data_IF_356925854843
#
_entry.id   IF_356925854843
#
_cell.length_a   1.000
_cell.length_b   1.000
_cell.length_c   1.000
_cell.angle_alpha   90.00
_cell.angle_beta   90.00
_cell.angle_gamma   90.00
#
_symmetry.space_group_name_H-M   'P 1'
#
loop_
_entity.id
_entity.type
_entity.pdbx_description
1 polymer ?
#
# COMPACT_ATOMS: atom_id res chain seq x y z
N UNK A 1 21.75 18.62 -3.27
CA UNK A 1 20.92 18.39 -3.91
C UNK A 1 19.37 18.45 -3.41
N UNK A 2 18.35 18.88 -4.28
CA UNK A 2 16.72 19.63 -3.58
C UNK A 2 15.92 18.46 -4.28
N UNK A 3 15.11 18.08 -3.53
CA UNK A 3 13.84 17.49 -4.17
C UNK A 3 12.99 17.95 -4.56
N UNK A 4 12.86 17.73 -5.75
CA UNK A 4 11.72 18.63 -7.08
C UNK A 4 11.09 17.79 -7.97
N UNK A 5 10.29 16.93 -7.16
CA UNK A 5 9.54 15.65 -7.98
C UNK A 5 8.28 15.58 -8.06
N UNK A 6 7.42 16.05 -8.62
CA UNK A 6 5.96 16.49 -8.68
C UNK A 6 4.91 15.37 -8.32
N UNK A 7 4.59 15.09 -7.37
CA UNK A 7 3.93 13.53 -6.56
C UNK A 7 2.75 13.30 -7.55
N UNK A 8 2.08 14.34 -8.09
CA UNK A 8 1.17 13.89 -9.06
C UNK A 8 1.48 13.77 -10.62
N UNK A 9 0.85 12.14 -11.12
CA UNK A 9 1.33 12.57 -12.33
C UNK A 9 0.06 13.30 -13.59
N UNK A 10 -1.02 13.49 -12.99
CA UNK A 10 -2.03 14.36 -13.43
C UNK A 10 -3.09 14.73 -12.63
N UNK A 11 -3.65 16.30 -12.76
CA UNK A 11 -4.71 16.60 -11.83
C UNK A 11 -5.67 16.89 -13.19
N UNK A 12 -6.68 17.29 -12.76
CA UNK A 12 -8.18 17.38 -13.41
C UNK A 12 -8.91 17.63 -12.54
N UNK A 13 -10.34 18.85 -13.15
CA UNK A 13 -11.66 18.73 -12.41
C UNK A 13 -12.27 18.43 -13.14
N UNK A 14 -13.18 17.47 -12.54
CA UNK A 14 -14.65 16.71 -12.75
C UNK A 14 -15.69 17.17 -11.86
N UNK A 15 -16.71 17.91 -11.98
CA UNK A 15 -18.23 18.10 -11.92
C UNK A 15 -17.55 19.20 -10.90
N UNK A 16 -16.54 19.70 -10.47
CA UNK A 16 -16.08 21.13 -9.41
C UNK A 16 -15.24 20.72 -8.65
N UNK A 17 -15.03 19.13 -8.44
CA UNK A 17 -14.34 18.64 -7.65
C UNK A 17 -12.48 18.26 -8.36
N UNK A 18 -11.60 18.24 -8.13
CA UNK A 18 -9.94 17.79 -8.38
C UNK A 18 -9.66 17.06 -8.14
N UNK A 19 -9.07 16.06 -8.85
CA UNK A 19 -8.91 15.13 -8.67
C UNK A 19 -7.53 14.84 -9.39
N UNK A 20 -6.17 14.28 -8.79
CA UNK A 20 -5.34 13.97 -8.83
C UNK A 20 -4.67 12.15 -9.29
N UNK A 21 -3.89 11.77 -10.05
CA UNK A 21 -3.35 10.33 -10.36
C UNK A 21 -2.13 10.93 -9.38
N UNK A 22 -1.86 10.09 -8.64
CA UNK A 22 -0.49 10.15 -7.69
C UNK A 22 0.50 8.97 -7.77
N UNK A 23 1.61 9.33 -8.28
CA UNK A 23 2.86 8.06 -8.17
C UNK A 23 2.47 6.97 -7.23
N UNK A 24 2.27 7.32 -5.90
CA UNK A 24 1.76 6.59 -4.72
C UNK A 24 0.96 5.76 -5.38
N UNK A 25 -0.49 5.94 -5.28
CA UNK A 25 -1.83 5.22 -6.41
C UNK A 25 -1.10 3.82 -7.33
N UNK A 26 -0.51 4.21 -8.25
CA UNK A 26 0.09 3.97 -9.51
C UNK A 26 1.39 2.79 -8.98
N UNK A 27 2.00 3.32 -8.12
CA UNK A 27 2.86 1.93 -7.52
C UNK A 27 2.39 1.11 -6.53
N UNK A 28 1.48 1.33 -6.10
CA UNK A 28 0.62 0.35 -5.69
C UNK A 28 -0.33 -0.79 -6.76
N UNK A 29 -1.15 0.04 -7.60
CA UNK A 29 -1.32 -0.89 -9.20
C UNK A 29 -0.12 -1.63 -9.59
N UNK A 30 0.64 -1.56 -9.78
CA UNK A 30 1.62 -1.97 -10.13
C UNK A 30 2.40 -2.83 -9.03
N UNK A 31 2.35 -3.00 -7.75
CA UNK A 31 2.51 -3.73 -7.12
C UNK A 31 0.73 -5.45 -7.10
N UNK A 32 -0.11 -4.78 -7.40
CA UNK A 32 -0.75 -6.01 -8.00
C UNK A 32 -0.74 -6.57 -9.02
N UNK A 33 -0.92 -5.14 -9.90
CA UNK A 33 0.28 -6.63 -11.36
C UNK A 33 1.47 -7.50 -11.39
N UNK A 34 1.99 -7.14 -10.47
CA UNK A 34 3.40 -7.64 -10.28
C UNK A 34 3.00 -9.31 -9.33
N UNK A 35 1.85 -8.67 -8.20
CA UNK A 35 1.32 -9.81 -7.73
C UNK A 35 0.41 -11.04 -8.22
N UNK A 36 -0.41 -10.83 -9.18
CA UNK A 36 -0.83 -11.06 -10.20
C UNK A 36 -0.35 -12.10 -11.17
N UNK A 37 0.99 -11.63 -11.64
CA UNK A 37 1.52 -12.29 -12.68
C UNK A 37 2.96 -13.32 -11.93
N UNK A 38 3.73 -13.22 -10.54
CA UNK A 38 4.21 -13.71 -10.05
C UNK A 38 3.60 -14.69 -8.95
N UNK A 39 2.86 -14.78 -7.87
CA UNK A 39 2.31 -15.17 -7.29
C UNK A 39 2.41 -17.14 -7.69
N UNK A 40 1.00 -16.65 -9.01
CA UNK A 40 1.17 -18.69 -9.59
C UNK A 40 2.28 -19.13 -9.58
N UNK A 41 3.26 -18.47 -10.04
CA UNK A 41 4.99 -19.24 -9.78
C UNK A 41 5.26 -19.65 -8.51
N UNK A 42 4.90 -18.55 -7.52
CA UNK A 42 5.41 -19.27 -6.61
C UNK A 42 4.71 -20.07 -5.72
N UNK A 43 3.42 -19.83 -5.72
CA UNK A 43 2.37 -20.93 -5.26
C UNK A 43 3.01 -22.56 -5.71
N UNK A 44 3.36 -22.70 -7.14
CA UNK A 44 3.97 -23.55 -8.15
C UNK A 44 4.64 -24.08 -7.12
N UNK A 45 5.78 -23.24 -6.95
CA UNK A 45 7.10 -23.92 -6.02
C UNK A 45 6.53 -24.71 -4.57
N UNK A 46 5.30 -24.36 -4.40
CA UNK A 46 5.38 -24.70 -3.11
C UNK A 46 4.05 -25.85 -2.92
N UNK A 47 4.22 -26.32 -4.37
CA UNK A 47 3.25 -27.45 -4.58
C UNK A 47 1.61 -27.14 -3.88
N UNK A 48 1.47 -25.93 -4.90
CA UNK A 48 -0.10 -25.77 -4.43
C UNK A 48 -0.41 -25.41 -5.81
N UNK A 49 -1.46 -26.04 -6.20
CA UNK A 49 -2.44 -25.40 -7.11
C UNK A 49 -3.37 -25.30 -6.97
N UNK A 50 -3.85 -23.71 -7.44
CA UNK A 50 -5.17 -23.20 -7.14
C UNK A 50 -5.65 -22.90 -9.01
N UNK A 51 -6.97 -23.25 -8.75
CA UNK A 51 -7.55 -22.93 -10.39
C UNK A 51 -7.60 -21.40 -10.56
N UNK A 52 -7.98 -21.05 -11.24
CA UNK A 52 -7.95 -19.36 -11.90
C UNK A 52 -9.09 -18.83 -11.32
N UNK A 53 -10.41 -18.91 -10.92
CA UNK A 53 -11.04 -18.31 -10.69
C UNK A 53 -10.97 -18.38 -8.85
N UNK A 54 -10.19 -19.05 -8.12
CA UNK A 54 -10.10 -19.07 -6.84
C UNK A 54 -8.97 -18.39 -6.70
N UNK A 55 -7.75 -18.02 -7.38
CA UNK A 55 -6.56 -17.30 -7.50
C UNK A 55 -7.10 -15.97 -8.07
N UNK A 56 -7.61 -15.66 -9.06
CA UNK A 56 -8.29 -14.31 -9.35
C UNK A 56 -9.20 -13.65 -7.75
N UNK A 57 -10.07 -14.78 -7.46
CA UNK A 57 -11.04 -14.26 -6.25
C UNK A 57 -9.93 -14.53 -5.16
N UNK A 58 -9.02 -15.14 -4.95
CA UNK A 58 -7.68 -14.64 -3.98
C UNK A 58 -7.20 -13.41 -3.57
N UNK A 59 -6.73 -12.67 -4.82
CA UNK A 59 -6.34 -11.32 -5.42
C UNK A 59 -6.77 -10.62 -4.73
N UNK A 60 -8.00 -10.77 -5.42
CA UNK A 60 -9.66 -9.53 -5.17
C UNK A 60 -9.42 -9.31 -3.76
N UNK A 61 -9.43 -10.98 -2.86
CA UNK A 61 -10.11 -10.78 -1.52
C UNK A 61 -8.66 -9.71 -0.75
N UNK A 62 -7.52 -10.17 -1.02
CA UNK A 62 -6.07 -9.53 -0.35
C UNK A 62 -6.44 -7.85 -0.82
N UNK A 63 -6.98 -7.65 -1.84
CA UNK A 63 -6.71 -5.93 -2.67
C UNK A 63 -8.23 -5.32 -1.33
N UNK A 64 -8.82 -6.29 -1.12
CA UNK A 64 -10.50 -5.58 -0.31
C UNK A 64 -9.62 -5.50 1.27
N UNK A 65 -8.98 -6.68 1.34
CA UNK A 65 -8.64 -6.23 2.81
C UNK A 65 -7.22 -5.39 2.89
N UNK A 66 -6.48 -4.90 2.22
CA UNK A 66 -5.50 -3.85 2.34
C UNK A 66 -6.31 -2.57 2.35
N UNK A 67 -7.26 -2.35 1.74
CA UNK A 67 -8.32 -1.24 1.65
C UNK A 67 -9.22 -1.13 2.58
N UNK A 68 -9.92 -2.28 3.15
CA UNK A 68 -10.78 -1.55 4.11
C UNK A 68 -9.71 -2.24 5.70
N UNK A 69 -8.89 -2.61 5.41
CA UNK A 69 -8.30 -2.60 6.55
C UNK A 69 -7.40 -1.70 7.09
N UNK A 70 -7.07 -1.14 5.72
CA UNK A 70 -6.06 -0.29 5.68
C UNK A 70 -6.80 1.34 6.63
N UNK A 71 -8.25 1.12 6.19
CA UNK A 71 -9.29 2.40 5.99
C UNK A 71 -9.85 2.65 7.66
N UNK A 72 -10.33 0.87 8.09
CA UNK A 72 -10.66 0.63 9.38
C UNK A 72 -9.45 0.94 10.28
N UNK A 73 -8.81 0.93 10.44
CA UNK A 73 -7.58 0.56 11.02
C UNK A 73 -7.34 2.40 11.69
N UNK A 74 -7.05 2.65 10.11
CA UNK A 74 -6.75 4.42 10.44
C UNK A 74 -8.06 5.06 10.83
N UNK A 75 -9.40 4.78 11.16
CA UNK A 75 -10.18 5.26 11.53
C UNK A 75 -10.33 5.08 13.21
N UNK A 76 -10.39 3.51 13.10
CA UNK A 76 -9.98 3.33 15.06
C UNK A 76 -9.12 3.30 15.83
N UNK A 77 -7.54 3.63 15.15
CA UNK A 77 -6.45 3.96 15.69
C UNK A 77 -6.15 5.34 16.14
N UNK A 78 -6.56 6.32 14.74
CA UNK A 78 -5.90 7.32 14.93
C UNK A 78 -7.23 8.80 14.91
N UNK A 79 -8.30 8.32 14.75
CA UNK A 79 -9.06 9.37 14.72
C UNK A 79 -10.55 9.15 14.76
N UNK A 80 -10.68 7.92 15.71
CA UNK A 80 -11.98 7.41 16.34
C UNK A 80 -13.13 8.35 16.77
N UNK A 81 -12.54 9.80 17.69
CA UNK A 81 -13.51 10.27 18.33
C UNK A 81 -14.14 11.57 16.65
N UNK A 82 -13.30 12.33 15.68
CA UNK A 82 -13.91 12.30 14.74
C UNK A 82 -14.89 11.50 13.51
N UNK A 83 -14.96 10.39 13.50
CA UNK A 83 -15.59 9.48 13.09
C UNK A 83 -16.97 8.67 13.46
N UNK A 84 -16.82 9.21 15.02
CA UNK A 84 -18.10 9.26 15.74
C UNK A 84 -19.00 10.34 15.79
N UNK A 85 -18.21 11.75 15.86
CA UNK A 85 -19.31 12.41 15.53
C UNK A 85 -19.79 12.94 14.32
N UNK A 86 -18.87 12.63 13.16
CA UNK A 86 -19.28 12.24 11.54
C UNK A 86 -19.13 11.56 10.72
N UNK A 87 -20.34 9.98 11.22
CA UNK A 87 -20.19 9.18 10.77
C UNK A 87 -19.76 8.45 9.02
N UNK A 88 -20.57 9.31 8.42
CA UNK A 88 -20.71 9.65 6.85
C UNK A 88 -19.16 9.73 5.99
N UNK A 89 -18.36 10.58 7.08
CA UNK A 89 -17.03 10.22 6.28
C UNK A 89 -16.06 9.46 6.49
N UNK A 90 -16.23 8.11 6.84
CA UNK A 90 -15.84 6.34 6.35
C UNK A 90 -15.70 6.73 5.09
N UNK A 91 -16.87 7.25 4.15
CA UNK A 91 -16.73 6.78 2.88
C UNK A 91 -15.90 7.51 1.80
N UNK A 92 -15.47 8.88 2.95
CA UNK A 92 -14.75 9.85 2.38
C UNK A 92 -13.46 9.43 1.93
N UNK A 93 -12.85 8.41 1.55
CA UNK A 93 -11.64 7.56 1.36
C UNK A 93 -10.57 8.45 0.12
N UNK A 94 -11.47 9.88 -0.66
CA UNK A 94 -10.61 10.17 -1.24
C UNK A 94 -9.76 11.31 -0.70
N UNK A 95 -10.11 11.64 1.07
CA UNK A 95 -9.52 12.41 2.01
C UNK A 95 -8.30 11.68 2.45
N UNK A 96 -7.84 11.09 1.91
CA UNK A 96 -6.83 9.90 2.78
C UNK A 96 -7.08 9.09 3.87
N UNK A 97 -6.48 8.73 4.73
CA UNK A 97 -6.46 8.46 5.41
C UNK A 97 -6.78 6.66 5.94
N UNK A 98 -5.35 6.22 5.74
CA UNK A 98 -5.31 4.49 5.48
C UNK A 98 -3.86 4.66 6.80
N UNK A 99 -4.26 2.88 7.53
CA UNK A 99 -3.50 2.99 8.29
C UNK A 99 -2.55 1.52 7.77
N UNK A 100 -1.02 1.26 7.89
CA UNK A 100 -0.05 0.04 7.69
C UNK A 100 -0.82 -0.72 8.25
N UNK A 101 -0.93 -0.68 9.95
CA UNK A 101 -1.37 -1.74 10.52
C UNK A 101 -2.54 -2.30 10.29
N UNK A 102 -3.42 -1.58 9.87
CA UNK A 102 -4.97 -1.76 9.32
C UNK A 102 -5.10 -2.57 8.10
N UNK A 103 -3.99 -2.07 7.14
CA UNK A 103 -3.51 -3.17 6.18
C UNK A 103 -3.41 -4.35 6.39
N UNK A 104 -2.26 -4.75 6.94
CA UNK A 104 -1.55 -6.01 7.60
C UNK A 104 -2.59 -6.64 8.08
N UNK A 105 -3.47 -6.29 8.93
CA UNK A 105 -4.18 -7.11 9.90
C UNK A 105 -5.25 -7.83 9.00
N UNK A 106 -5.92 -6.33 8.29
CA UNK A 106 -6.99 -6.89 6.94
C UNK A 106 -6.27 -7.52 5.94
N UNK A 107 -5.38 -7.83 5.19
CA UNK A 107 -4.34 -8.73 4.37
C UNK A 107 -4.63 -10.40 5.23
N UNK A 108 -3.88 -10.24 6.29
CA UNK A 108 -4.00 -11.41 7.20
C UNK A 108 -5.31 -11.94 7.33
N UNK A 109 -6.33 -11.57 7.75
CA UNK A 109 -8.03 -12.18 7.98
C UNK A 109 -8.55 -12.44 6.45
N UNK A 110 -8.22 -11.47 5.53
CA UNK A 110 -8.65 -11.90 4.22
C UNK A 110 -8.15 -13.06 3.79
N UNK A 111 -6.76 -13.32 3.65
CA UNK A 111 -6.47 -14.47 3.67
C UNK A 111 -6.55 -15.51 4.41
N UNK A 112 -6.62 -15.15 5.48
CA UNK A 112 -6.77 -16.82 6.11
C UNK A 112 -8.48 -17.18 6.30
N UNK A 113 -9.08 -16.13 6.12
CA UNK A 113 -10.43 -16.12 5.56
C UNK A 113 -11.09 -17.24 4.27
N UNK A 114 -10.12 -16.48 3.30
CA UNK A 114 -10.25 -17.37 1.70
C UNK A 114 -9.30 -19.01 1.95
N UNK A 115 -8.30 -18.82 2.89
CA UNK A 115 -7.85 -20.31 2.53
C UNK A 115 -8.39 -21.54 3.97
N UNK A 116 -8.96 -20.68 4.52
CA UNK A 116 -10.23 -21.80 5.56
C UNK A 116 -10.96 -22.39 4.63
N UNK A 117 -12.19 -21.23 3.95
CA UNK A 117 -13.08 -21.74 3.16
C UNK A 117 -12.74 -22.53 2.36
N UNK A 118 -11.31 -21.90 1.26
CA UNK A 118 -11.85 -23.05 0.45
C UNK A 118 -10.31 -24.09 0.97
N UNK A 119 -10.18 -24.80 2.06
CA UNK A 119 -9.54 -26.12 2.69
C UNK A 119 -8.15 -25.51 2.02
N UNK A 120 -7.24 -24.54 1.67
CA UNK A 120 -5.89 -24.24 1.41
C UNK A 120 -5.26 -23.58 2.79
N UNK A 121 -3.21 -24.73 2.35
CA UNK A 121 -2.62 -24.39 3.23
C UNK A 121 -2.13 -23.17 3.71
N UNK A 122 -2.91 -22.35 4.24
CA UNK A 122 -2.32 -20.88 5.07
C UNK A 122 -0.96 -20.54 4.84
N UNK A 123 -0.10 -21.29 5.57
CA UNK A 123 1.07 -20.88 6.03
C UNK A 123 2.25 -21.11 4.50
N UNK A 124 1.73 -22.11 3.72
CA UNK A 124 2.45 -22.51 3.00
C UNK A 124 2.12 -21.45 2.12
N UNK A 125 1.04 -20.59 1.52
CA UNK A 125 0.51 -19.83 1.21
C UNK A 125 1.21 -17.92 1.09
N UNK A 126 0.84 -18.17 2.20
CA UNK A 126 1.65 -16.85 2.88
C UNK A 126 3.35 -16.87 2.55
N UNK A 127 3.52 -17.94 3.21
CA UNK A 127 5.32 -17.88 2.44
C UNK A 127 5.55 -17.64 1.55
N UNK A 128 4.35 -18.39 0.15
CA UNK A 128 4.74 -17.98 -1.51
C UNK A 128 4.52 -16.36 -1.21
N UNK A 129 3.53 -16.08 -0.50
CA UNK A 129 3.26 -14.26 -1.10
C UNK A 129 4.26 -13.57 -0.37
N UNK A 130 5.41 -13.79 0.81
CA UNK A 130 6.38 -13.11 1.16
C UNK A 130 7.41 -12.57 0.10
N UNK A 131 8.01 -13.10 -0.82
CA UNK A 131 8.81 -12.03 -2.12
C UNK A 131 7.93 -10.69 -2.90
N UNK A 132 6.78 -11.16 -2.51
CA UNK A 132 5.57 -10.53 -3.12
C UNK A 132 5.70 -9.03 -2.31
N UNK A 133 5.33 -9.52 -1.30
CA UNK A 133 5.57 -8.47 -0.30
C UNK A 133 6.22 -7.27 -0.01
N UNK A 134 7.72 -7.87 -0.22
CA UNK A 134 8.76 -7.59 -0.30
C UNK A 134 8.81 -6.39 -1.50
N UNK A 135 8.85 -6.97 -2.93
CA UNK A 135 8.51 -6.00 -4.01
C UNK A 135 7.50 -5.42 -3.72
N UNK A 136 6.18 -4.98 -3.20
CA UNK A 136 5.41 -4.38 -2.88
C UNK A 136 5.82 -3.17 -2.05
N UNK A 137 6.34 -3.71 -1.08
CA UNK A 137 7.09 -2.73 0.14
C UNK A 137 8.02 -1.77 -0.07
N UNK A 138 9.12 -2.59 -1.10
CA UNK A 138 10.20 -1.88 -2.21
C UNK A 138 9.52 -0.51 -2.76
N UNK A 139 8.38 -1.01 -3.65
CA UNK A 139 7.32 0.25 -4.79
C UNK A 139 6.85 1.19 -3.34
N UNK A 140 6.41 1.12 -2.40
CA UNK A 140 5.87 1.97 -1.41
C UNK A 140 7.08 3.01 -1.16
N UNK A 141 8.40 2.54 -0.77
CA UNK A 141 9.57 2.99 -0.53
C UNK A 141 9.86 4.22 -1.53
N UNK A 142 9.74 3.72 -3.19
CA UNK A 142 9.58 4.56 -4.19
C UNK A 142 8.55 5.95 -4.38
N UNK A 143 7.99 5.48 -3.70
CA UNK A 143 6.36 6.36 -3.36
C UNK A 143 7.11 7.24 -2.99
N UNK A 144 7.52 6.73 -1.05
CA UNK A 144 7.96 7.68 0.09
C UNK A 144 8.77 8.80 -0.66
N UNK A 145 9.87 8.13 -1.47
CA UNK A 145 10.88 8.99 -2.34
C UNK A 145 10.27 9.71 -2.57
N UNK A 146 9.23 9.97 -3.97
CA UNK A 146 8.70 10.29 -4.70
C UNK A 146 7.72 11.19 -4.39
N UNK A 147 7.08 11.31 -3.05
CA UNK A 147 6.45 11.87 -2.29
C UNK A 147 7.45 13.07 -1.43
N UNK A 148 8.51 12.74 -1.64
CA UNK A 148 9.39 13.11 -0.88
C UNK A 148 8.74 12.91 1.18
N UNK A 149 8.45 12.32 1.67
CA UNK A 149 8.17 11.76 2.86
C UNK A 149 9.39 10.48 3.21
N UNK A 150 9.19 10.68 4.92
CA UNK A 150 10.02 9.34 5.58
C UNK A 150 11.42 9.38 4.85
N UNK A 151 12.38 10.81 4.89
CA UNK A 151 13.35 11.06 4.87
C UNK A 151 14.22 10.80 6.73
N UNK A 152 15.57 10.32 6.31
CA UNK A 152 16.28 10.43 7.37
C UNK A 152 16.75 11.45 7.63
N UNK A 153 17.83 11.12 9.10
CA UNK A 153 18.56 12.20 9.76
C UNK A 153 19.10 12.65 8.34
N UNK A 154 19.61 14.33 9.44
CA UNK A 154 20.50 15.26 8.94
C UNK A 154 22.15 14.96 8.23
N UNK A 155 22.49 14.92 7.20
CA UNK A 155 23.76 14.75 6.85
C UNK A 155 24.79 15.79 5.95
N UNK A 156 25.89 15.42 6.47
CA UNK A 156 27.02 16.17 5.62
C UNK A 156 27.83 15.02 4.22
N UNK A 157 26.86 14.22 3.98
CA UNK A 157 27.40 13.36 3.19
C UNK A 157 27.41 13.46 1.60
N UNK A 158 27.72 13.22 0.35
CA UNK A 158 27.97 13.88 -0.38
C UNK A 158 26.23 13.28 -1.14
N UNK A 159 25.65 12.40 -1.08
CA UNK A 159 24.44 12.19 -1.64
C UNK A 159 23.06 12.81 -0.74
N UNK A 160 23.15 13.44 0.33
CA UNK A 160 22.04 13.97 0.80
C UNK A 160 20.92 15.18 0.01
N UNK A 161 20.30 15.10 0.32
CA UNK A 161 19.16 15.69 -0.21
C UNK A 161 18.53 16.69 0.47
N UNK A 162 17.93 17.75 0.12
CA UNK A 162 16.84 18.39 0.63
C UNK A 162 15.51 18.31 0.42
N UNK A 163 15.06 18.22 1.32
CA UNK A 163 13.27 17.55 0.71
C UNK A 163 12.52 19.04 1.75
N UNK A 164 11.95 19.37 0.68
CA UNK A 164 11.10 21.02 0.93
C UNK A 164 10.19 21.02 2.33
N UNK A 165 9.75 19.60 2.63
CA UNK A 165 8.84 19.58 4.21
C UNK A 165 9.91 19.07 5.59
N UNK A 166 10.97 18.94 4.85
CA UNK A 166 11.97 18.31 5.63
C UNK A 166 13.15 19.85 6.37
N UNK A 167 13.17 20.32 5.78
CA UNK A 167 13.35 21.49 6.46
C UNK A 167 14.87 21.83 5.18
N UNK A 168 15.55 23.15 6.00
CA UNK A 168 16.38 23.51 5.10
C UNK A 168 18.09 22.59 4.26
N UNK A 169 18.07 21.89 5.86
CA UNK A 169 19.37 21.20 5.95
C UNK A 169 19.17 19.65 5.17
N UNK A 170 20.21 19.27 4.07
CA UNK A 170 20.24 17.86 3.61
C UNK A 170 20.33 17.25 4.62
N UNK A 171 19.39 15.32 3.96
CA UNK A 171 19.12 14.85 4.92
C UNK A 171 19.05 13.49 4.12
N UNK A 172 19.82 12.21 4.58
CA UNK A 172 19.89 10.87 3.91
C UNK A 172 18.69 10.86 3.12
N UNK A 173 18.13 9.89 2.22
CA UNK A 173 17.26 9.44 1.52
C UNK A 173 16.96 8.12 2.04
N UNK A 174 16.76 7.70 3.34
CA UNK A 174 16.49 5.94 4.08
C UNK A 174 15.18 5.77 3.21
N UNK A 175 14.63 6.17 2.37
CA UNK A 175 13.11 5.47 2.21
C UNK A 175 13.72 4.24 0.87
#
# INVERSE_FOLDING_TARGET
MVHNINPEIVSFVLFGMEFSVRWYGLLYVISFIIAYFLYKPFLKKKDIEIDRDKYESLLFYIMIGVILGGRLGYILFYNLRFYMTCPLSIFAVWEGGMSFHGGAIGVFLAGWLFTRRHKLPFYRMADAAVPIVAIGLGLGRLGNFINGELWGNVTTLPWGIVFPDGGALPRHPTQ
#
